data_IF_053452078348
#
_entry.id   IF_053452078348
#
_cell.length_a   1.000
_cell.length_b   1.000
_cell.length_c   1.000
_cell.angle_alpha   90.00
_cell.angle_beta   90.00
_cell.angle_gamma   90.00
#
_symmetry.space_group_name_H-M   'P 1'
#
loop_
_entity.id
_entity.type
_entity.pdbx_description
1 polymer ?
#
# COMPACT_ATOMS: atom_id res chain seq x y z
N UNK A 1 -2.47 -19.75 -9.04
CA UNK A 1 -2.99 -18.37 -9.48
C UNK A 1 -2.66 -18.80 -11.08
N UNK A 2 -3.50 -19.40 -11.74
CA UNK A 2 -3.10 -20.16 -12.57
C UNK A 2 -3.37 -19.39 -14.03
N UNK A 3 -3.64 -18.28 -14.19
CA UNK A 3 -3.66 -17.46 -15.32
C UNK A 3 -1.75 -17.24 -15.65
N UNK A 4 -1.33 -16.74 -16.79
CA UNK A 4 -0.35 -16.11 -17.56
C UNK A 4 0.13 -14.78 -16.95
N UNK A 5 1.24 -14.60 -16.89
CA UNK A 5 1.62 -13.05 -16.48
C UNK A 5 0.91 -12.09 -17.70
N UNK A 6 1.38 -12.81 -19.04
CA UNK A 6 0.67 -12.14 -20.49
C UNK A 6 -0.52 -11.59 -19.93
N UNK A 7 -1.29 -12.47 -19.73
CA UNK A 7 -2.98 -12.41 -19.38
C UNK A 7 -3.55 -11.15 -18.09
N UNK A 8 -2.70 -11.42 -17.24
CA UNK A 8 -2.65 -10.58 -16.48
C UNK A 8 -2.72 -8.84 -16.80
N UNK A 9 -1.90 -8.94 -17.59
CA UNK A 9 -1.67 -7.60 -18.96
C UNK A 9 -2.93 -6.64 -19.14
N UNK A 10 -3.96 -7.98 -19.53
CA UNK A 10 -4.63 -7.36 -20.28
C UNK A 10 -5.77 -6.64 -19.45
N UNK A 11 -6.79 -5.39 -20.07
CA UNK A 11 -7.73 -5.13 -18.90
C UNK A 11 -8.68 -6.36 -18.27
N UNK A 12 -8.70 -5.98 -16.53
CA UNK A 12 -9.08 -6.92 -15.58
C UNK A 12 -10.75 -6.45 -15.74
N UNK A 13 -11.48 -7.56 -16.17
CA UNK A 13 -12.57 -7.69 -16.06
C UNK A 13 -12.73 -8.86 -14.43
N UNK A 14 -14.05 -7.93 -13.75
CA UNK A 14 -14.05 -8.89 -12.43
C UNK A 14 -15.85 -8.89 -12.46
N UNK A 15 -16.11 -9.73 -11.80
CA UNK A 15 -17.80 -10.51 -11.96
C UNK A 15 -17.53 -10.95 -10.49
N UNK A 16 -18.31 -9.62 -9.55
CA UNK A 16 -19.01 -10.54 -7.99
C UNK A 16 -20.16 -11.60 -8.39
N UNK A 17 -19.55 -12.97 -7.75
CA UNK A 17 -21.15 -13.97 -7.88
C UNK A 17 -22.55 -13.63 -7.16
N UNK A 18 -23.52 -13.14 -7.80
CA UNK A 18 -24.50 -13.21 -7.20
C UNK A 18 -24.88 -11.29 -7.43
N UNK A 19 -24.15 -10.89 -7.82
CA UNK A 19 -24.15 -9.35 -8.48
C UNK A 19 -24.03 -9.04 -9.65
N UNK A 20 -25.11 -8.21 -9.62
CA UNK A 20 -25.08 -7.30 -11.31
C UNK A 20 -23.93 -5.83 -11.38
N UNK A 21 -22.89 -6.17 -12.17
CA UNK A 21 -21.99 -5.76 -11.80
C UNK A 21 -21.74 -4.77 -13.23
N UNK A 22 -22.70 -3.58 -13.44
CA UNK A 22 -22.89 -3.00 -14.58
C UNK A 22 -21.26 -1.82 -14.97
N UNK A 23 -20.61 -1.51 -13.80
CA UNK A 23 -19.28 -0.72 -14.18
C UNK A 23 -18.07 -2.01 -13.64
N UNK A 24 -17.88 -2.10 -14.68
CA UNK A 24 -16.16 -3.43 -14.46
C UNK A 24 -15.59 -2.63 -14.44
N UNK A 25 -15.14 -1.50 -14.65
CA UNK A 25 -13.68 -0.52 -13.78
C UNK A 25 -14.16 -0.86 -12.38
N UNK A 26 -15.05 -0.10 -11.95
CA UNK A 26 -15.12 0.07 -10.71
C UNK A 26 -15.19 -1.11 -9.84
N UNK A 27 -15.77 -1.92 -10.54
CA UNK A 27 -16.07 -4.19 -9.90
C UNK A 27 -13.92 -4.37 -9.72
N UNK A 28 -13.79 -3.74 -10.87
CA UNK A 28 -12.07 -4.23 -10.89
C UNK A 28 -11.00 -3.32 -9.58
N UNK A 29 -11.74 -1.86 -9.25
CA UNK A 29 -10.81 -1.33 -8.65
C UNK A 29 -11.47 -1.71 -6.55
N UNK A 30 -13.03 -2.25 -6.58
CA UNK A 30 -13.21 -2.54 -5.72
C UNK A 30 -12.62 -3.82 -5.20
N UNK A 31 -12.17 -5.05 -5.92
CA UNK A 31 -12.00 -6.57 -5.98
C UNK A 31 -10.35 -6.32 -5.34
N UNK A 32 -9.59 -5.45 -6.06
CA UNK A 32 -8.45 -5.37 -5.72
C UNK A 32 -8.09 -4.46 -4.46
N UNK A 33 -9.00 -3.54 -3.85
CA UNK A 33 -8.90 -3.11 -2.22
C UNK A 33 -9.50 -4.18 -1.63
N UNK A 34 -10.46 -4.89 -1.72
CA UNK A 34 -10.71 -5.81 -1.08
C UNK A 34 -9.70 -7.16 -0.59
N UNK A 35 -9.09 -7.24 -1.69
CA UNK A 35 -8.10 -8.36 -1.80
C UNK A 35 -7.47 -7.93 -1.46
N UNK A 36 -6.40 -6.73 -1.46
CA UNK A 36 -5.37 -5.75 -0.42
C UNK A 36 -5.55 -6.08 0.82
N UNK A 37 -7.03 -5.85 1.47
CA UNK A 37 -7.17 -5.80 2.29
C UNK A 37 -7.07 -7.39 3.06
N UNK A 38 -7.36 -7.77 2.36
CA UNK A 38 -7.59 -9.55 3.05
C UNK A 38 -5.91 -10.33 2.88
N UNK A 39 -5.32 -9.89 2.13
CA UNK A 39 -4.38 -10.49 1.48
C UNK A 39 -2.81 -10.02 2.30
N UNK A 40 -3.54 -8.56 3.36
CA UNK A 40 -2.38 -8.18 4.02
C UNK A 40 -2.82 -8.91 5.81
N UNK A 41 -3.83 -9.56 6.29
CA UNK A 41 -4.47 -9.46 7.16
C UNK A 41 -3.81 -10.51 7.90
N UNK A 42 -3.26 -10.14 9.06
CA UNK A 42 -2.22 -11.11 10.02
C UNK A 42 -2.85 -12.40 10.64
N UNK A 43 -4.35 -12.37 10.01
CA UNK A 43 -4.81 -13.99 10.94
C UNK A 43 -4.47 -15.29 9.54
N UNK A 44 -4.02 -14.74 8.77
CA UNK A 44 -3.24 -15.38 7.30
C UNK A 44 -1.70 -16.23 7.87
N UNK A 45 -1.34 -15.31 8.51
CA UNK A 45 -0.01 -15.54 9.04
C UNK A 45 1.01 -15.35 8.07
N UNK A 46 0.87 -14.58 6.88
CA UNK A 46 2.16 -14.02 6.04
C UNK A 46 2.86 -13.22 6.42
N UNK A 47 1.93 -12.00 7.44
CA UNK A 47 2.66 -10.98 7.83
C UNK A 47 2.16 -10.62 8.78
N UNK A 48 2.94 -9.86 9.49
CA UNK A 48 2.98 -8.99 11.25
C UNK A 48 3.69 -7.99 11.08
N UNK A 49 2.46 -6.99 11.89
CA UNK A 49 2.42 -5.83 12.42
C UNK A 49 4.43 -5.72 12.40
N UNK A 50 4.84 -4.08 12.40
CA UNK A 50 6.71 -4.48 13.04
C UNK A 50 6.85 -3.87 14.28
N UNK A 51 6.05 -3.04 14.83
CA UNK A 51 5.98 -2.55 16.26
C UNK A 51 4.46 -1.91 16.49
N UNK A 52 3.92 -1.91 17.98
CA UNK A 52 2.64 -1.66 18.19
C UNK A 52 2.23 -0.65 17.89
N UNK A 53 3.35 0.50 17.72
CA UNK A 53 2.91 2.05 17.55
C UNK A 53 2.88 2.70 16.35
N UNK A 54 3.32 1.38 15.15
CA UNK A 54 3.46 1.91 13.91
C UNK A 54 2.50 0.48 12.64
N UNK A 55 1.71 1.00 12.09
CA UNK A 55 0.79 -0.10 11.70
C UNK A 55 1.34 -0.76 10.02
N UNK A 56 2.90 -0.69 10.20
CA UNK A 56 3.36 -1.22 9.16
C UNK A 56 3.50 -2.90 9.00
N UNK A 57 3.64 -3.50 7.70
CA UNK A 57 3.49 -4.56 7.99
C UNK A 57 5.06 -5.35 7.71
N UNK A 58 5.38 -6.30 8.15
CA UNK A 58 6.77 -7.05 7.91
C UNK A 58 5.93 -8.80 6.92
N UNK A 59 7.33 -9.10 6.36
CA UNK A 59 6.69 -10.54 5.94
C UNK A 59 6.79 -11.63 8.06
N UNK A 60 6.66 -12.38 7.96
CA UNK A 60 6.04 -13.16 9.62
C UNK A 60 6.80 -14.16 9.07
N UNK A 61 7.86 -14.19 9.78
CA UNK A 61 9.32 -15.72 10.12
C UNK A 61 8.75 -16.84 9.84
N UNK A 62 7.56 -16.79 10.72
CA UNK A 62 6.87 -18.23 11.09
C UNK A 62 5.89 -18.25 10.24
N UNK A 63 5.77 -17.91 9.41
CA UNK A 63 4.52 -17.88 8.09
C UNK A 63 4.74 -19.23 7.64
N UNK A 64 5.76 -20.15 8.08
CA UNK A 64 5.77 -21.62 7.66
C UNK A 64 4.67 -22.53 8.28
N UNK A 65 4.01 -21.69 9.55
CA UNK A 65 2.71 -22.53 10.22
C UNK A 65 1.98 -22.77 9.09
N UNK A 66 1.97 -21.98 7.64
CA UNK A 66 0.99 -22.21 6.23
C UNK A 66 1.68 -22.99 5.43
N UNK A 67 1.33 -24.23 5.52
CA UNK A 67 2.06 -25.14 4.32
C UNK A 67 2.41 -24.91 3.14
N UNK A 68 1.37 -23.93 2.65
CA UNK A 68 1.33 -23.00 1.60
C UNK A 68 1.71 -21.91 1.69
N UNK A 69 2.28 -21.25 2.52
CA UNK A 69 2.58 -19.74 2.52
C UNK A 69 3.37 -19.35 1.21
N UNK A 70 4.47 -20.14 0.62
CA UNK A 70 5.19 -19.77 -0.48
C UNK A 70 4.91 -19.21 -2.00
N UNK A 71 3.46 -20.40 -1.70
CA UNK A 71 2.41 -20.17 -2.97
C UNK A 71 1.67 -18.71 -2.56
N UNK A 72 1.18 -18.52 -1.01
CA UNK A 72 0.62 -16.89 -1.11
C UNK A 72 1.72 -16.08 -1.76
N UNK A 73 2.63 -16.42 -0.70
CA UNK A 73 3.61 -14.67 -1.14
C UNK A 73 3.59 -14.67 -2.87
N UNK A 74 3.73 -15.46 -3.36
CA UNK A 74 3.91 -15.56 -5.07
C UNK A 74 2.84 -14.83 -5.55
N UNK A 75 1.98 -15.25 -5.09
CA UNK A 75 0.21 -14.89 -5.44
C UNK A 75 0.34 -13.10 -4.75
N UNK A 76 0.87 -12.88 -3.34
CA UNK A 76 1.04 -11.49 -3.31
C UNK A 76 1.85 -10.28 -4.02
N UNK A 77 2.77 -11.00 -4.61
CA UNK A 77 4.24 -10.40 -5.44
C UNK A 77 3.07 -10.23 -6.74
N UNK A 78 2.44 -11.35 -6.94
CA UNK A 78 1.28 -10.83 -8.40
C UNK A 78 0.74 -9.87 -8.47
N UNK A 79 0.03 -10.13 -7.09
CA UNK A 79 -1.49 -8.48 -7.13
C UNK A 79 -0.77 -6.93 -6.89
N UNK A 80 0.69 -7.14 -6.22
CA UNK A 80 1.33 -5.84 -5.69
C UNK A 80 1.60 -5.45 -7.44
N UNK A 81 2.45 -6.51 -8.39
CA UNK A 81 3.01 -6.29 -9.52
C UNK A 81 1.54 -5.96 -10.38
N UNK A 82 0.18 -6.71 -10.02
CA UNK A 82 -1.00 -6.42 -10.93
C UNK A 82 -1.53 -4.79 -10.85
N UNK A 83 -1.17 -4.75 -9.43
CA UNK A 83 -1.83 -3.08 -8.51
C UNK A 83 -1.07 -1.91 -9.36
N UNK A 84 0.38 -2.16 -9.05
CA UNK A 84 1.31 -1.20 -10.23
C UNK A 84 1.06 -1.27 -11.81
N UNK A 85 1.15 -2.26 -12.11
CA UNK A 85 0.86 -2.48 -13.84
C UNK A 85 -0.13 -1.50 -14.03
N UNK A 86 -1.30 -1.62 -13.46
CA UNK A 86 -2.64 -1.28 -13.72
C UNK A 86 -2.68 0.73 -12.96
N UNK A 87 -2.29 0.55 -12.43
CA UNK A 87 -2.11 1.93 -11.52
C UNK A 87 -3.21 1.99 -10.53
N UNK A 88 -3.57 1.24 -9.75
CA UNK A 88 -4.26 0.84 -8.69
C UNK A 88 -3.06 1.17 -7.58
N UNK A 89 -3.57 0.88 -5.87
CA UNK A 89 -3.03 1.45 -5.08
C UNK A 89 -3.41 0.45 -4.27
N UNK A 90 -2.08 -0.49 -3.13
CA UNK A 90 -2.56 -1.11 -2.28
C UNK A 90 -2.86 -0.54 -0.75
N UNK A 91 -3.66 -0.70 -0.25
CA UNK A 91 -4.10 -0.25 0.74
C UNK A 91 -3.42 -1.25 2.16
N UNK A 92 -2.44 -0.77 2.37
CA UNK A 92 -1.63 -1.22 3.68
C UNK A 92 0.18 -0.82 3.46
N UNK A 93 0.58 -0.56 4.57
CA UNK A 93 2.41 0.51 4.49
C UNK A 93 2.99 -1.01 4.84
N UNK A 94 4.03 -1.54 3.98
CA UNK A 94 5.42 -2.33 4.47
C UNK A 94 6.18 -1.66 5.10
N UNK A 95 7.17 -2.04 5.96
CA UNK A 95 8.30 -1.22 6.56
C UNK A 95 9.34 -0.42 4.93
N UNK A 96 9.88 0.77 5.42
CA UNK A 96 10.56 1.19 4.31
C UNK A 96 12.02 -0.03 3.78
N UNK A 97 12.40 -1.03 5.11
CA UNK A 97 13.19 -1.71 4.43
C UNK A 97 12.88 -3.40 3.54
N UNK A 98 11.56 -3.08 3.48
CA UNK A 98 10.75 -3.88 2.57
C UNK A 98 10.83 -3.42 0.91
N UNK A 99 10.76 -2.45 0.91
CA UNK A 99 10.77 -1.92 -0.62
C UNK A 99 12.02 -1.53 -0.62
N UNK A 100 13.46 -1.30 -0.06
CA UNK A 100 14.83 -1.64 -0.41
C UNK A 100 14.95 -2.58 -1.17
N UNK A 101 14.32 -3.82 -0.20
CA UNK A 101 14.86 -5.29 -0.52
C UNK A 101 14.37 -5.49 -2.02
N UNK A 102 12.82 -4.84 -1.95
CA UNK A 102 12.69 -5.07 -3.67
C UNK A 102 12.98 -4.34 -4.43
N UNK A 103 13.78 -3.30 -4.31
CA UNK A 103 14.69 -2.57 -5.49
C UNK A 103 15.74 -3.05 -5.39
N UNK A 104 16.22 -4.35 -4.55
CA UNK A 104 17.50 -5.10 -4.32
C UNK A 104 19.12 -3.77 -3.61
N UNK A 105 18.10 -2.83 -3.05
CA UNK A 105 19.37 -1.78 -2.01
C UNK A 105 19.29 -2.67 -0.79
N UNK A 106 20.59 -1.81 -0.68
CA UNK A 106 21.41 -2.93 0.50
C UNK A 106 20.35 -2.13 2.12
N UNK A 107 20.51 -3.28 3.03
CA UNK A 107 19.72 -2.30 4.10
C UNK A 107 20.94 -1.99 5.30
N UNK A 108 20.83 -0.90 5.77
CA UNK A 108 21.80 0.17 6.83
C UNK A 108 20.93 -0.17 7.97
N UNK A 109 22.11 0.21 8.94
CA UNK A 109 21.98 0.19 10.60
C UNK A 109 20.63 1.51 10.59
N UNK A 110 20.32 2.33 9.95
CA UNK A 110 19.11 3.53 10.17
C UNK A 110 17.71 2.73 9.73
N UNK A 111 17.84 1.60 9.29
CA UNK A 111 16.39 1.49 8.57
C UNK A 111 16.30 0.23 9.94
N UNK A 112 17.16 0.11 11.17
CA UNK A 112 16.36 -0.65 12.38
C UNK A 112 15.84 0.68 13.36
N UNK A 113 16.23 1.76 12.79
CA UNK A 113 15.69 2.87 13.97
C UNK A 113 14.32 3.33 14.06
N UNK A 114 13.43 2.12 13.04
CA UNK A 114 11.84 2.61 13.06
C UNK A 114 11.39 1.28 13.25
N UNK A 115 11.82 -0.09 12.54
CA UNK A 115 11.50 -1.10 12.56
C UNK A 115 11.85 -1.65 14.15
N UNK A 116 13.03 -1.78 14.65
CA UNK A 116 13.90 -1.95 16.12
C UNK A 116 14.21 -1.27 16.60
N UNK A 117 14.11 -0.08 17.71
CA UNK A 117 14.44 0.83 17.86
C UNK A 117 15.80 0.89 19.22
N UNK A 118 15.19 -0.33 19.85
CA UNK A 118 16.46 -0.70 20.84
C UNK A 118 17.81 -1.62 20.04
N UNK A 119 16.88 -2.55 19.53
CA UNK A 119 18.48 -2.98 18.98
C UNK A 119 19.35 -1.69 17.65
N UNK A 120 18.48 -0.96 17.01
CA UNK A 120 19.25 0.35 16.62
C UNK A 120 20.60 0.80 17.96
N UNK A 121 19.85 1.09 18.51
CA UNK A 121 20.79 2.28 19.73
C UNK A 121 22.24 1.27 20.55
N UNK A 122 21.26 -0.18 20.37
CA UNK A 122 22.58 -1.19 20.90
C UNK A 122 23.91 -1.26 20.08
N UNK A 123 23.75 -1.31 18.40
CA UNK A 123 24.13 -1.50 17.68
C UNK A 123 24.92 -0.38 16.97
N UNK A 124 24.22 0.86 17.38
CA UNK A 124 24.88 2.00 17.50
C UNK A 124 26.48 2.45 18.56
N UNK A 125 25.56 1.90 19.79
CA UNK A 125 26.52 2.26 21.15
C UNK A 125 27.88 1.36 20.51
N UNK A 126 27.95 0.24 20.50
CA UNK A 126 28.95 -0.84 19.16
C UNK A 126 30.05 0.16 18.73
N UNK A 127 29.22 0.61 17.41
CA UNK A 127 30.51 1.36 16.50
C UNK A 127 30.28 2.75 17.46
N UNK A 128 29.67 3.66 18.18
CA UNK A 128 30.55 4.51 18.76
C UNK A 128 31.56 4.87 20.05
N UNK A 129 31.57 3.20 20.54
CA UNK A 129 31.92 3.05 22.26
C UNK A 129 33.43 2.06 21.64
N UNK A 130 34.25 2.47 22.72
CA UNK A 130 35.26 1.08 22.91
C UNK A 130 34.75 -0.09 23.62
N UNK A 131 34.99 -1.28 22.92
CA UNK A 131 34.04 -2.45 22.93
C UNK A 131 34.83 -3.45 23.48
N UNK A 132 36.28 -3.07 23.57
CA UNK A 132 37.76 -4.39 24.36
C UNK A 132 37.04 -4.77 25.80
N UNK A 133 36.57 -4.03 26.81
CA UNK A 133 36.22 -4.55 27.75
C UNK A 133 34.70 -4.64 28.38
N UNK A 134 34.00 -4.52 27.52
CA UNK A 134 32.56 -4.40 27.34
C UNK A 134 31.92 -5.83 27.14
N UNK A 135 32.36 -6.13 25.16
CA UNK A 135 31.66 -7.41 24.63
C UNK A 135 32.59 -8.09 24.46
N UNK A 136 32.28 -9.31 25.32
CA UNK A 136 32.81 -10.96 24.71
C UNK A 136 31.79 -11.54 23.49
N UNK A 137 31.84 -11.23 22.68
CA UNK A 137 31.06 -11.46 21.69
C UNK A 137 32.20 -11.85 20.45
N UNK A 138 31.65 -12.96 19.93
CA UNK A 138 32.01 -13.40 18.37
C UNK A 138 30.96 -12.87 16.82
N UNK A 139 31.49 -13.50 16.26
CA UNK A 139 30.33 -13.31 14.92
C UNK A 139 29.43 -14.24 14.87
N UNK A 140 28.47 -14.42 16.02
CA UNK A 140 27.33 -14.81 16.49
C UNK A 140 26.09 -14.08 17.03
N UNK A 141 25.22 -14.54 16.21
CA UNK A 141 24.15 -13.72 17.27
C UNK A 141 22.79 -15.00 17.97
N UNK A 142 22.17 -14.87 18.89
CA UNK A 142 21.51 -15.33 19.59
C UNK A 142 19.93 -15.36 19.33
N UNK A 143 19.09 -16.23 18.85
CA UNK A 143 17.56 -15.74 18.98
C UNK A 143 16.95 -16.77 19.41
N UNK A 144 15.79 -16.39 20.00
CA UNK A 144 14.66 -17.19 20.16
C UNK A 144 13.89 -17.01 18.74
N UNK A 145 13.38 -18.74 18.78
CA UNK A 145 12.45 -19.20 17.67
C UNK A 145 11.43 -20.64 18.49
N UNK A 146 10.47 -20.41 18.58
CA UNK A 146 9.32 -21.52 18.67
C UNK A 146 10.02 -21.76 20.46
N UNK A 147 10.05 -21.07 21.11
CA UNK A 147 10.45 -20.76 22.72
C UNK A 147 12.00 -21.69 22.73
N UNK A 148 13.10 -21.80 21.34
CA UNK A 148 14.16 -22.43 21.72
C UNK A 148 15.21 -21.35 21.74
N UNK A 149 16.56 -21.25 22.08
CA UNK A 149 17.38 -20.30 22.03
C UNK A 149 18.18 -20.73 20.48
N UNK A 150 18.28 -19.99 19.84
CA UNK A 150 19.36 -20.66 18.52
C UNK A 150 20.45 -19.69 18.00
N UNK A 151 21.85 -20.40 18.58
CA UNK A 151 23.06 -19.23 17.86
C UNK A 151 23.00 -19.81 16.32
N UNK A 152 23.49 -18.32 15.86
CA UNK A 152 23.55 -18.32 13.60
C UNK A 152 25.32 -17.64 14.44
N UNK A 153 25.64 -18.37 13.09
CA UNK A 153 26.96 -17.57 12.80
C UNK A 153 26.80 -16.58 11.65
N UNK A 154 27.19 -15.38 11.87
CA UNK A 154 27.26 -14.07 10.93
C UNK A 154 27.92 -14.38 9.57
N UNK A 155 28.82 -14.94 9.90
CA UNK A 155 30.27 -15.05 8.54
C UNK A 155 30.43 -16.59 8.93
N UNK A 156 31.35 -17.61 8.25
CA UNK A 156 31.87 -18.55 8.32
C UNK A 156 32.94 -19.00 9.32
N UNK A 157 32.96 -20.20 9.99
CA UNK A 157 33.72 -20.03 11.28
C UNK A 157 33.33 -18.56 12.49
N UNK A 158 32.07 -18.08 12.18
CA UNK A 158 32.02 -17.14 13.00
C UNK A 158 31.83 -17.11 14.28
N UNK A 159 32.01 -18.32 15.22
CA UNK A 159 32.04 -18.65 16.54
C UNK A 159 33.30 -18.71 17.32
N UNK A 160 34.26 -18.52 16.13
CA UNK A 160 35.49 -18.53 16.27
C UNK A 160 36.02 -17.00 16.35
N UNK A 161 35.63 -16.26 15.98
CA UNK A 161 36.37 -14.82 15.29
C UNK A 161 35.56 -13.78 16.46
N UNK A 162 36.53 -12.94 17.13
CA UNK A 162 35.99 -12.60 18.00
C UNK A 162 35.45 -10.61 17.64
N UNK A 163 35.06 -9.95 18.14
CA UNK A 163 34.62 -9.05 17.63
C UNK A 163 35.26 -8.13 18.44
N UNK A 164 36.09 -7.50 17.74
CA UNK A 164 37.35 -6.30 17.79
C UNK A 164 36.89 -5.05 17.60
N UNK A 165 37.61 -3.91 17.59
CA UNK A 165 37.66 -2.71 17.28
C UNK A 165 37.44 -2.49 15.72
N UNK A 166 38.51 -3.42 14.81
CA UNK A 166 38.60 -2.85 13.75
C UNK A 166 37.59 -4.22 13.16
N UNK A 167 36.97 -5.13 13.74
CA UNK A 167 36.06 -5.41 12.61
C UNK A 167 34.33 -5.53 13.44
N UNK A 168 34.10 -4.49 14.41
CA UNK A 168 32.83 -4.14 14.89
C UNK A 168 32.19 -3.58 13.90
N UNK A 169 32.35 -2.76 12.70
CA UNK A 169 31.71 -2.34 11.43
C UNK A 169 30.90 -3.43 10.85
N UNK A 170 32.27 -4.40 10.62
CA UNK A 170 31.61 -5.80 9.75
C UNK A 170 30.64 -6.66 10.34
N UNK A 171 30.59 -6.64 12.04
CA UNK A 171 29.57 -7.16 12.93
C UNK A 171 28.76 -6.38 12.62
N UNK A 172 28.22 -5.16 12.85
CA UNK A 172 27.15 -4.80 12.63
C UNK A 172 26.17 -4.76 11.80
N UNK A 173 26.79 -4.69 10.66
CA UNK A 173 27.02 -4.88 9.14
C UNK A 173 26.18 -6.37 8.91
N UNK A 174 26.40 -7.10 9.29
CA UNK A 174 26.23 -8.67 8.99
C UNK A 174 24.91 -8.55 9.68
N UNK A 175 25.46 -8.41 11.00
CA UNK A 175 23.83 -8.71 11.99
C UNK A 175 22.80 -7.76 11.66
N UNK A 176 22.63 -6.40 11.14
CA UNK A 176 21.66 -5.54 10.49
C UNK A 176 21.03 -6.74 9.13
N UNK A 177 21.76 -7.49 8.07
CA UNK A 177 21.53 -8.24 7.47
C UNK A 177 20.87 -9.42 7.99
N UNK A 178 21.59 -10.10 8.78
CA UNK A 178 20.60 -11.45 9.42
C UNK A 178 19.40 -10.73 9.99
N UNK A 179 18.78 -9.63 10.74
CA UNK A 179 17.93 -8.91 11.58
C UNK A 179 16.87 -9.15 10.19
N UNK A 180 17.01 -8.30 9.29
CA UNK A 180 15.73 -8.12 8.27
C UNK A 180 15.77 -9.33 7.46
N UNK A 181 16.95 -10.72 6.75
CA UNK A 181 16.40 -11.75 6.25
C UNK A 181 15.97 -12.67 7.21
N UNK A 182 16.58 -12.94 8.38
CA UNK A 182 16.37 -14.37 8.95
C UNK A 182 14.87 -14.62 8.81
N UNK A 183 14.82 -15.77 8.18
CA UNK A 183 13.63 -16.70 8.21
C UNK A 183 12.29 -16.11 7.28
N UNK A 184 12.78 -15.48 6.36
CA UNK A 184 11.75 -14.56 5.56
C UNK A 184 12.74 -14.34 4.03
N UNK A 185 14.20 -15.42 3.50
CA UNK A 185 14.26 -15.53 2.47
C UNK A 185 13.90 -16.07 1.36
N UNK A 186 13.09 -17.41 1.85
CA UNK A 186 12.19 -17.82 0.75
C UNK A 186 10.70 -17.35 0.34
N UNK A 187 10.15 -16.56 1.64
CA UNK A 187 9.33 -15.41 1.28
C UNK A 187 9.63 -14.56 0.54
N UNK A 188 10.14 -14.01 0.58
CA UNK A 188 10.97 -12.53 -0.26
C UNK A 188 11.00 -12.75 -1.48
N UNK A 189 11.79 -13.98 -1.99
CA UNK A 189 12.31 -14.48 -3.28
C UNK A 189 10.94 -14.50 -3.69
N UNK A 190 9.92 -15.41 -3.36
CA UNK A 190 8.93 -15.74 -3.55
C UNK A 190 8.00 -14.70 -4.18
N UNK A 191 7.35 -13.66 -3.06
CA UNK A 191 7.18 -12.57 -3.26
C UNK A 191 7.65 -11.54 -4.74
N UNK A 192 8.92 -11.53 -4.81
CA UNK A 192 10.27 -10.72 -5.52
C UNK A 192 9.77 -11.26 -7.04
N UNK A 193 9.56 -13.08 -7.13
CA UNK A 193 9.13 -13.83 -7.96
C UNK A 193 7.61 -13.15 -8.66
N UNK A 194 6.81 -13.14 -8.03
CA UNK A 194 5.50 -12.56 -7.95
C UNK A 194 5.52 -11.29 -8.72
N UNK A 195 6.00 -10.34 -8.49
CA UNK A 195 6.04 -8.95 -8.32
C UNK A 195 6.97 -8.92 -10.00
N UNK A 196 8.23 -9.52 -9.94
CA UNK A 196 8.81 -9.43 -10.90
C UNK A 196 8.22 -9.99 -12.59
N UNK A 197 7.05 -10.42 -12.14
CA UNK A 197 6.44 -11.33 -13.54
C UNK A 197 5.62 -10.48 -14.17
N UNK A 198 5.14 -9.23 -13.57
CA UNK A 198 4.07 -8.38 -14.08
C UNK A 198 5.14 -6.56 -14.32
N UNK A 199 6.12 -6.31 -13.02
CA UNK A 199 7.14 -5.47 -13.21
C UNK A 199 8.38 -5.60 -13.55
N UNK A 200 8.96 -5.49 -14.54
CA UNK A 200 10.24 -5.79 -14.98
C UNK A 200 11.42 -5.13 -13.58
N UNK A 201 12.33 -6.05 -12.90
CA UNK A 201 12.78 -5.11 -12.23
C UNK A 201 13.73 -3.76 -12.50
N UNK A 202 14.13 -3.40 -13.52
CA UNK A 202 14.79 -2.72 -14.64
C UNK A 202 14.47 -1.28 -14.94
N UNK A 203 12.78 -1.46 -14.39
CA UNK A 203 12.04 -0.35 -14.62
C UNK A 203 12.11 0.41 -12.94
N UNK A 204 12.56 -0.50 -12.09
CA UNK A 204 12.77 0.11 -11.39
C UNK A 204 13.66 0.96 -10.51
N UNK A 205 14.83 0.34 -11.48
CA UNK A 205 15.86 1.09 -11.05
C UNK A 205 16.41 2.72 -10.64
N UNK A 206 15.75 3.10 -11.13
CA UNK A 206 15.03 4.95 -11.02
C UNK A 206 14.85 5.43 -9.98
N UNK A 207 13.61 4.62 -8.82
CA UNK A 207 13.44 4.92 -8.00
C UNK A 207 14.08 4.36 -6.58
N UNK A 208 13.94 5.68 -5.90
CA UNK A 208 14.01 5.17 -4.31
C UNK A 208 13.20 4.13 -3.48
N UNK A 209 13.64 3.79 -2.54
CA UNK A 209 12.47 3.24 -1.20
C UNK A 209 11.43 3.94 -1.27
N UNK A 210 11.08 4.98 -0.77
CA UNK A 210 10.47 6.04 -1.00
C UNK A 210 9.12 6.34 -1.91
N UNK A 211 9.69 6.72 -3.05
CA UNK A 211 9.13 6.45 -4.30
C UNK A 211 8.28 5.55 -4.40
N UNK A 212 9.26 3.82 -4.59
CA UNK A 212 8.23 3.22 -4.56
C UNK A 212 7.16 2.62 -3.41
N UNK A 213 7.26 3.36 -2.36
CA UNK A 213 6.42 3.25 -1.57
C UNK A 213 4.92 3.90 -1.96
N UNK A 214 5.14 5.17 -2.72
CA UNK A 214 4.10 5.98 -2.88
C UNK A 214 3.88 5.52 -4.54
N UNK A 215 4.47 4.28 -5.18
CA UNK A 215 3.82 4.07 -5.91
C UNK A 215 2.89 2.90 -6.08
N UNK A 216 3.52 2.32 -4.83
CA UNK A 216 2.23 1.13 -4.50
C UNK A 216 1.24 1.24 -3.39
N UNK A 217 1.43 2.51 -2.56
CA UNK A 217 0.66 2.73 -1.65
C UNK A 217 -0.42 4.39 -1.78
N UNK A 218 0.15 4.65 -3.15
CA UNK A 218 -0.65 5.98 -3.34
C UNK A 218 -0.16 7.34 -2.23
N UNK A 219 -1.06 7.92 -2.66
CA UNK A 219 -0.36 9.46 -1.66
C UNK A 219 -1.81 9.34 -0.55
N UNK A 220 -1.83 9.37 0.82
CA UNK A 220 -2.03 9.09 2.00
C UNK A 220 -3.09 10.46 2.18
N UNK A 221 -2.50 11.64 2.40
CA UNK A 221 -2.78 12.85 2.36
C UNK A 221 -3.73 13.35 1.28
N UNK A 222 -4.97 13.79 1.55
CA UNK A 222 -5.37 14.78 0.21
C UNK A 222 -5.08 15.81 0.09
N UNK A 223 -5.01 16.46 -0.93
CA UNK A 223 -4.87 18.36 -0.94
C UNK A 223 -6.34 18.29 -1.64
N UNK A 224 -6.59 19.24 -0.46
CA UNK A 224 -7.82 19.72 -1.33
C UNK A 224 -7.98 21.06 -2.58
N UNK A 225 -6.92 21.43 -2.37
CA UNK A 225 -6.58 22.70 -3.35
C UNK A 225 -6.16 21.85 -5.01
N UNK A 226 -5.14 20.98 -4.77
CA UNK A 226 -5.17 20.11 -5.75
C UNK A 226 -6.16 19.08 -6.54
N UNK A 227 -6.88 19.14 -5.38
CA UNK A 227 -8.29 18.41 -5.75
C UNK A 227 -9.39 19.47 -6.59
N UNK A 228 -9.18 20.66 -6.17
CA UNK A 228 -10.51 21.67 -6.22
C UNK A 228 -9.87 21.43 -8.16
N UNK A 229 -8.37 22.33 -8.29
CA UNK A 229 -7.69 22.56 -9.66
C UNK A 229 -8.16 22.05 -10.29
N UNK A 230 -8.17 20.47 -10.30
CA UNK A 230 -8.36 19.24 -11.10
C UNK A 230 -9.43 18.80 -11.32
N UNK A 231 -10.41 19.45 -11.03
CA UNK A 231 -12.36 18.81 -11.54
C UNK A 231 -12.61 19.65 -12.48
N UNK A 232 -13.05 18.97 -13.13
CA UNK A 232 -14.09 18.78 -14.26
C UNK A 232 -15.31 19.27 -13.86
N UNK A 233 -16.11 20.35 -14.27
CA UNK A 233 -17.05 20.63 -14.21
C UNK A 233 -18.35 20.12 -15.94
N UNK A 234 -19.54 19.51 -15.50
CA UNK A 234 -20.16 18.62 -16.01
C UNK A 234 -21.94 19.56 -16.07
N UNK A 235 -22.34 20.53 -17.07
CA UNK A 235 -23.78 20.97 -16.33
C UNK A 235 -23.85 22.25 -15.74
N UNK A 236 -22.50 22.32 -14.82
CA UNK A 236 -22.05 23.29 -13.65
C UNK A 236 -21.12 24.30 -14.40
N UNK A 237 -20.75 25.17 -13.27
CA UNK A 237 -20.33 26.55 -13.17
C UNK A 237 -19.63 26.45 -11.89
N UNK A 238 -18.50 27.01 -12.35
CA UNK A 238 -17.85 27.46 -10.55
C UNK A 238 -18.88 28.19 -9.61
N UNK A 239 -19.21 28.69 -9.93
CA UNK A 239 -19.79 29.18 -9.09
C UNK A 239 -21.85 29.08 -9.06
N UNK A 240 -22.19 27.61 -9.47
CA UNK A 240 -22.85 26.93 -9.00
C UNK A 240 -23.05 26.51 -7.54
N UNK A 241 -24.09 26.71 -6.92
CA UNK A 241 -24.43 26.36 -5.73
C UNK A 241 -24.22 25.04 -5.42
N UNK A 242 -23.95 23.91 -5.85
CA UNK A 242 -24.06 22.41 -6.17
C UNK A 242 -22.57 22.80 -6.02
N UNK A 243 -21.63 23.72 -6.91
CA UNK A 243 -20.31 23.06 -6.65
C UNK A 243 -19.36 23.63 -5.65
N UNK A 244 -20.24 24.94 -4.84
CA UNK A 244 -19.55 25.48 -4.02
C UNK A 244 -20.11 24.91 -2.55
N UNK A 245 -21.00 24.32 -2.33
CA UNK A 245 -22.03 23.59 -0.78
C UNK A 245 -21.17 22.00 -1.29
N UNK A 246 -20.61 21.46 -2.61
CA UNK A 246 -20.39 20.72 -2.76
C UNK A 246 -18.75 21.07 -2.35
N UNK A 247 -17.88 21.52 -2.23
CA UNK A 247 -16.96 21.58 -1.69
C UNK A 247 -16.56 22.38 -0.24
N UNK A 248 -17.38 23.29 0.02
CA UNK A 248 -18.08 23.53 1.61
C UNK A 248 -18.17 22.13 2.65
N UNK A 249 -19.05 21.21 2.00
CA UNK A 249 -19.01 19.66 2.73
C UNK A 249 -17.75 19.04 2.82
N UNK A 250 -16.77 19.02 1.35
CA UNK A 250 -15.86 18.70 1.14
C UNK A 250 -14.74 19.38 2.41
N UNK A 251 -14.49 20.20 2.47
CA UNK A 251 -13.35 21.18 3.27
C UNK A 251 -13.96 20.80 4.92
N UNK A 252 -15.17 20.64 4.65
CA UNK A 252 -15.73 20.35 6.48
C UNK A 252 -15.58 18.68 6.77
N UNK A 253 -14.94 17.98 5.60
CA UNK A 253 -14.78 16.53 6.03
C UNK A 253 -13.74 16.20 6.96
N UNK A 254 -13.69 14.86 7.61
CA UNK A 254 -12.40 14.54 7.53
C UNK A 254 -11.38 13.70 6.64
N UNK A 255 -10.21 13.72 7.28
CA UNK A 255 -9.60 12.82 5.90
C UNK A 255 -10.18 11.93 6.19
N UNK A 256 -10.38 10.77 6.79
CA UNK A 256 -11.30 9.38 6.47
C UNK A 256 -12.43 9.45 5.71
N UNK A 257 -13.14 10.44 5.94
CA UNK A 257 -14.13 10.97 4.95
C UNK A 257 -14.14 11.22 3.76
N UNK A 258 -13.04 12.25 3.35
CA UNK A 258 -12.32 12.88 2.18
C UNK A 258 -12.04 11.75 1.64
N UNK A 259 -11.51 10.48 2.08
CA UNK A 259 -10.89 9.25 1.67
C UNK A 259 -12.21 8.28 1.40
N UNK A 260 -12.99 8.19 1.53
CA UNK A 260 -14.25 7.75 1.41
C UNK A 260 -15.12 8.05 0.23
N UNK A 261 -15.06 9.42 -0.07
CA UNK A 261 -15.95 9.97 -0.64
C UNK A 261 -15.11 9.61 -2.36
N UNK A 262 -13.08 9.59 -2.04
CA UNK A 262 -12.62 9.29 -3.18
C UNK A 262 -12.73 8.30 -3.15
N UNK A 263 -12.92 7.05 -2.43
CA UNK A 263 -13.38 5.39 -2.75
C UNK A 263 -14.97 5.19 -3.56
N UNK A 264 -16.11 6.78 -3.48
CA UNK A 264 -16.77 6.23 -3.72
C UNK A 264 -17.06 6.91 -5.23
N UNK A 265 -16.75 7.48 -5.68
CA UNK A 265 -16.25 8.36 -6.65
C UNK A 265 -15.19 7.84 -7.37
N UNK A 266 -14.08 7.11 -7.13
CA UNK A 266 -13.01 6.70 -8.18
C UNK A 266 -12.43 5.41 -7.59
N UNK A 267 -13.12 4.49 -6.85
CA UNK A 267 -12.42 3.25 -6.51
C UNK A 267 -11.62 3.30 -5.43
N UNK A 268 -10.85 4.17 -5.11
CA UNK A 268 -9.72 4.06 -4.38
C UNK A 268 -9.64 5.39 -3.50
N UNK A 269 -9.06 5.30 -2.27
CA UNK A 269 -8.77 6.10 -1.08
C UNK A 269 -7.69 6.91 -1.52
N UNK A 270 -6.53 6.63 -2.69
CA UNK A 270 -5.10 7.24 -2.35
C UNK A 270 -5.39 8.13 -3.50
N UNK A 271 -4.56 8.82 -3.67
CA UNK A 271 -4.39 9.79 -4.63
C UNK A 271 -3.10 9.36 -5.73
N UNK A 272 -3.02 9.59 -6.63
CA UNK A 272 -1.94 9.35 -7.79
C UNK A 272 -0.65 9.71 -7.31
N UNK A 273 0.58 9.78 -7.38
CA UNK A 273 1.20 10.37 -6.87
C UNK A 273 2.25 11.46 -7.80
N UNK A 274 1.28 11.82 -8.66
CA UNK A 274 0.87 13.01 -9.97
C UNK A 274 0.47 14.62 -9.43
N UNK A 275 -0.69 13.69 -8.33
CA UNK A 275 -1.81 14.75 -7.97
C UNK A 275 -3.17 14.33 -8.75
N UNK A 276 -4.11 15.58 -8.71
CA UNK A 276 -5.43 14.68 -9.14
C UNK A 276 -5.68 14.85 -10.80
N UNK A 277 -4.25 15.30 -10.75
CA UNK A 277 -4.17 15.85 -12.67
C UNK A 277 -3.94 14.41 -13.58
N UNK A 278 -4.01 13.53 -12.47
CA UNK A 278 -3.12 11.92 -12.81
C UNK A 278 -3.87 11.24 -12.79
N UNK A 279 -5.41 11.36 -12.46
CA UNK A 279 -6.50 10.35 -11.89
C UNK A 279 -6.58 9.06 -13.00
N UNK A 280 -6.49 7.85 -12.64
CA UNK A 280 -7.05 6.75 -14.02
C UNK A 280 -8.27 6.98 -14.39
N UNK A 281 -8.72 6.33 -15.07
CA UNK A 281 -10.05 5.75 -15.20
C UNK A 281 -9.97 4.34 -15.47
N UNK A 282 -10.95 3.91 -15.89
CA UNK A 282 -11.14 2.13 -15.97
C UNK A 282 -9.64 1.86 -16.44
N UNK A 283 -9.22 0.40 -15.85
CA UNK A 283 -8.01 -0.41 -16.41
C UNK A 283 -8.03 -0.51 -17.42
N UNK A 284 -6.73 -0.05 -17.51
CA UNK A 284 -6.07 0.02 -19.26
C UNK A 284 -6.77 1.28 -19.80
N UNK A 285 -7.25 2.32 -19.73
CA UNK A 285 -7.16 3.61 -20.20
C UNK A 285 -5.99 4.30 -20.41
N UNK A 286 -6.12 4.61 -21.89
CA UNK A 286 -4.94 5.26 -22.65
C UNK A 286 -4.63 6.77 -22.34
N UNK A 287 -5.30 7.54 -21.18
CA UNK A 287 -4.80 8.54 -20.17
C UNK A 287 -5.59 8.70 -19.25
N UNK A 288 -5.16 9.57 -18.20
CA UNK A 288 -5.36 10.15 -17.49
C UNK A 288 -7.24 10.88 -17.45
N UNK A 289 -8.31 10.65 -16.26
CA UNK A 289 -9.30 10.98 -16.38
C UNK A 289 -9.57 11.64 -15.28
N UNK A 290 -9.55 13.32 -15.63
CA UNK A 290 -10.05 14.03 -13.75
C UNK A 290 -11.45 13.62 -13.37
N UNK A 291 -11.41 14.22 -11.71
CA UNK A 291 -12.78 14.03 -10.69
C UNK A 291 -13.47 14.86 -11.68
N UNK A 292 -14.90 14.52 -11.64
CA UNK A 292 -16.21 14.78 -12.48
C UNK A 292 -17.03 15.29 -11.75
N UNK A 293 -17.57 16.86 -11.48
CA UNK A 293 -18.81 16.92 -11.11
C UNK A 293 -19.77 17.32 -12.01
N UNK A 294 -20.98 16.80 -12.26
CA UNK A 294 -22.24 16.06 -13.29
C UNK A 294 -23.25 17.15 -12.88
N UNK A 295 -23.97 17.88 -12.78
CA UNK A 295 -25.07 18.06 -12.41
C UNK A 295 -26.44 17.66 -13.38
N UNK A 296 -26.91 16.74 -12.91
CA UNK A 296 -27.71 16.27 -13.46
C UNK A 296 -29.28 16.30 -13.43
N UNK A 297 -30.24 16.52 -14.05
CA UNK A 297 -31.42 16.26 -13.58
C UNK A 297 -32.44 15.55 -13.48
N UNK A 298 -32.59 15.25 -11.78
CA UNK A 298 -33.17 13.90 -11.47
C UNK A 298 -33.53 14.49 -10.04
N UNK A 299 -34.60 13.80 -9.29
CA UNK A 299 -35.39 13.86 -8.36
C UNK A 299 -34.43 13.77 -7.22
N UNK A 300 -34.83 15.69 -6.70
CA UNK A 300 -33.86 16.07 -5.36
C UNK A 300 -33.93 15.03 -4.27
N UNK A 301 -34.57 14.21 -4.37
CA UNK A 301 -35.28 12.56 -3.19
C UNK A 301 -33.76 11.96 -3.43
N UNK A 302 -33.36 11.91 -4.76
CA UNK A 302 -32.25 10.97 -4.76
C UNK A 302 -31.15 10.89 -4.34
N UNK A 303 -30.21 10.31 -3.84
CA UNK A 303 -28.57 10.39 -3.81
C UNK A 303 -27.64 10.62 -4.75
N UNK A 304 -26.86 11.31 -4.49
CA UNK A 304 -25.94 11.49 -5.35
C UNK A 304 -24.96 10.15 -6.00
N UNK A 305 -25.07 9.83 -7.59
CA UNK A 305 -24.42 8.15 -8.07
C UNK A 305 -23.20 8.95 -8.69
N UNK A 306 -22.29 7.90 -8.23
CA UNK A 306 -20.79 7.98 -8.91
C UNK A 306 -21.07 6.70 -9.95
N UNK A 307 -19.87 6.81 -11.30
CA UNK A 307 -19.17 6.49 -11.97
C UNK A 307 -18.02 6.34 -12.21
N UNK A 308 -17.36 5.32 -11.30
CA UNK A 308 -15.63 5.30 -11.42
C UNK A 308 -15.37 4.88 -12.09
N UNK A 309 -15.62 4.42 -13.23
CA UNK A 309 -14.87 4.51 -14.84
C UNK A 309 -14.16 5.37 -15.09
N UNK A 310 -15.34 6.60 -14.63
CA UNK A 310 -15.24 8.10 -15.22
C UNK A 310 -14.07 8.63 -14.59
N UNK A 311 -14.24 8.45 -13.07
CA UNK A 311 -14.48 9.28 -11.59
C UNK A 311 -15.24 10.46 -11.45
N UNK A 312 -16.13 10.48 -12.24
CA UNK A 312 -17.73 10.96 -11.94
C UNK A 312 -18.59 11.04 -10.99
N UNK A 313 -19.10 12.28 -10.51
CA UNK A 313 -20.03 12.10 -9.39
C UNK A 313 -21.45 12.91 -10.16
N UNK A 314 -22.35 12.40 -10.40
CA UNK A 314 -23.50 12.73 -10.79
C UNK A 314 -24.82 13.31 -9.80
N UNK A 315 -25.00 14.37 -9.23
CA UNK A 315 -25.50 15.33 -8.33
C UNK A 315 -26.91 15.91 -8.55
N UNK A 316 -27.95 15.44 -8.15
CA UNK A 316 -28.90 15.99 -8.39
C UNK A 316 -29.07 17.44 -8.09
N UNK A 317 -29.85 18.46 -8.41
CA UNK A 317 -30.03 20.06 -8.24
C UNK A 317 -30.77 20.11 -6.60
N UNK A 318 -30.06 19.64 -5.57
CA UNK A 318 -30.67 19.80 -4.37
C UNK A 318 -30.56 21.61 -3.86
N UNK A 319 -31.67 21.63 -3.00
CA UNK A 319 -32.65 22.88 -2.89
C UNK A 319 -31.48 23.70 -1.72
N UNK A 320 -31.09 22.97 -1.01
CA UNK A 320 -29.88 23.69 0.41
C UNK A 320 -28.89 22.96 0.39
N UNK A 321 -27.80 23.61 1.03
CA UNK A 321 -26.58 22.99 1.23
C UNK A 321 -26.97 21.61 2.30
N UNK A 322 -27.89 22.09 3.48
CA UNK A 322 -28.50 20.97 4.47
C UNK A 322 -28.45 19.61 3.47
N UNK A 323 -29.54 19.75 2.39
CA UNK A 323 -29.95 18.66 1.54
C UNK A 323 -28.32 17.73 1.10
N UNK A 324 -27.93 18.97 0.52
CA UNK A 324 -26.61 18.30 -0.45
C UNK A 324 -25.49 17.33 0.44
N UNK A 325 -25.49 18.30 1.68
CA UNK A 325 -24.67 17.84 2.76
C UNK A 325 -24.88 16.25 3.38
N UNK A 326 -26.45 16.07 3.75
CA UNK A 326 -27.06 14.87 4.34
C UNK A 326 -26.92 13.35 3.12
N UNK A 327 -27.30 14.23 2.13
CA UNK A 327 -27.40 12.78 0.87
C UNK A 327 -25.95 12.39 0.11
N UNK A 328 -25.38 13.75 0.28
CA UNK A 328 -23.62 13.46 -0.10
C UNK A 328 -23.61 12.20 0.96
N UNK A 329 -23.41 12.64 2.64
CA UNK A 329 -22.77 11.84 3.46
C UNK A 329 -23.59 10.43 3.73
N UNK A 330 -24.68 10.60 3.65
CA UNK A 330 -25.43 8.84 3.36
C UNK A 330 -24.47 8.45 2.14
N UNK A 331 -24.81 9.19 0.70
CA UNK A 331 -24.24 7.79 -0.30
C UNK A 331 -22.53 7.59 -0.07
N UNK A 332 -21.71 8.30 0.81
CA UNK A 332 -20.45 8.09 1.28
C UNK A 332 -20.64 7.09 2.20
N UNK A 333 -21.20 6.93 3.13
CA UNK A 333 -21.22 6.49 4.66
C UNK A 333 -22.19 4.85 4.45
N UNK A 334 -23.02 4.94 3.67
CA UNK A 334 -24.02 3.63 3.29
C UNK A 334 -23.68 2.83 2.02
N UNK A 335 -22.64 3.18 1.27
CA UNK A 335 -21.78 2.38 0.17
C UNK A 335 -20.71 1.70 0.42
N UNK A 336 -21.31 0.67 1.04
CA UNK A 336 -20.23 -0.34 1.18
C UNK A 336 -20.13 -1.39 0.22
N UNK A 337 -19.75 -1.03 -0.82
CA UNK A 337 -19.80 -2.03 -2.12
C UNK A 337 -19.82 -1.25 -3.38
N UNK A 338 -19.49 -1.20 -4.47
CA UNK A 338 -19.78 -0.83 -5.87
C UNK A 338 -21.15 -1.36 -6.52
N UNK A 339 -21.71 -2.06 -5.75
CA UNK A 339 -23.12 -2.88 -6.06
C UNK A 339 -24.14 -2.82 -5.94
N UNK A 340 -24.17 -1.50 -5.20
CA UNK A 340 -25.52 -1.32 -4.27
C UNK A 340 -26.63 -0.17 -5.43
N UNK A 341 -27.61 -0.40 -6.14
CA UNK A 341 -28.81 0.31 -6.68
C UNK A 341 -29.53 1.05 -5.87
#
# INVERSE_FOLDING_TARGET
MKMRPKDLKKRLMVKFRGEEGLDYGGVAREWLYLLCHEMLNPYYGLFQYSTDNIYTLQINPDSSINPDHLSYFHFVGRVMGLAVFHSHYINGGFTLPFYKQLLGKPITLQDLETTDPELHKSLVWILENDISSVLDHTFCVEHSAFGKFLQHELKPDGQNVPVTEDNKKEYVKLYVNWRFMRGIEAQFLALQKGFSQLIPQHLLKPFDHKELELIIGGLGKIDLADWKSNTRLKHCAVDSNVVCWFWEAVESFTEERRGRLLQFVTGSTRVPLQGFKALQGSTGSAGPRLFTIHLIEANTDNLPKAHTCFNRIDIPPYESYEKLYEKLLTAVEETCGFAVE
#
